data_IF_908331440134
#
_entry.id   IF_908331440134
#
_cell.length_a   1.000
_cell.length_b   1.000
_cell.length_c   1.000
_cell.angle_alpha   90.00
_cell.angle_beta   90.00
_cell.angle_gamma   90.00
#
_symmetry.space_group_name_H-M   'P 1'
#
loop_
_entity.id
_entity.type
_entity.pdbx_description
1 polymer ?
#
# COMPACT_ATOMS: atom_id res chain seq x y z
N UNK A 1 34.90 23.96 -2.33
CA UNK A 1 34.57 23.84 -1.21
C UNK A 1 33.33 23.84 -0.89
N UNK A 2 32.80 25.36 -0.59
CA UNK A 2 31.61 25.31 -0.64
C UNK A 2 30.00 24.63 -1.22
N UNK A 3 30.67 24.38 -2.49
CA UNK A 3 29.56 23.90 -3.49
C UNK A 3 30.08 22.28 -2.94
N UNK A 4 30.60 21.24 -2.36
CA UNK A 4 30.32 20.54 -2.08
C UNK A 4 29.30 20.21 -0.90
N UNK A 5 29.63 21.48 0.11
CA UNK A 5 28.74 20.96 1.33
C UNK A 5 27.36 21.17 1.17
N UNK A 6 27.21 22.44 -0.11
CA UNK A 6 25.80 22.67 -0.73
C UNK A 6 25.01 21.55 -1.20
N UNK A 7 25.80 20.50 -2.00
CA UNK A 7 25.22 19.16 -2.81
C UNK A 7 24.98 18.25 -1.42
N UNK A 8 25.89 18.00 -0.17
CA UNK A 8 26.19 17.23 0.65
C UNK A 8 24.84 17.68 1.62
N UNK A 9 24.52 18.75 1.34
CA UNK A 9 23.18 18.81 2.02
C UNK A 9 22.02 18.66 1.33
N UNK A 10 21.67 19.08 0.03
CA UNK A 10 20.79 18.87 -0.52
C UNK A 10 20.80 17.25 -0.72
N UNK A 11 21.99 16.36 -0.84
CA UNK A 11 21.48 14.87 -1.04
C UNK A 11 20.97 14.53 0.38
N UNK A 12 21.29 14.62 1.60
CA UNK A 12 20.77 14.06 2.95
C UNK A 12 19.29 14.90 3.28
N UNK A 13 18.66 15.94 2.44
CA UNK A 13 17.40 16.15 2.30
C UNK A 13 16.54 14.90 1.60
N UNK A 14 17.56 14.85 0.17
CA UNK A 14 16.51 13.76 -0.36
C UNK A 14 16.58 12.50 0.08
N UNK A 15 17.56 12.01 0.53
CA UNK A 15 17.30 10.57 1.02
C UNK A 15 16.44 11.01 2.37
N UNK A 16 16.26 11.88 3.35
CA UNK A 16 15.00 11.81 4.19
C UNK A 16 13.65 12.12 3.43
N UNK A 17 13.88 12.79 2.27
CA UNK A 17 12.18 12.35 2.05
C UNK A 17 11.93 11.23 0.90
N UNK A 18 12.94 10.67 0.56
CA UNK A 18 12.72 9.24 -0.12
C UNK A 18 12.52 8.12 1.10
N UNK A 19 12.75 8.34 2.01
CA UNK A 19 13.23 7.32 3.35
C UNK A 19 11.46 7.38 3.91
N UNK A 20 11.30 8.97 4.20
CA UNK A 20 9.47 9.17 4.69
C UNK A 20 8.15 8.60 3.43
N UNK A 21 8.99 9.06 1.88
CA UNK A 21 7.53 8.78 1.19
C UNK A 21 7.94 6.78 1.06
N UNK A 22 8.57 6.11 1.85
CA UNK A 22 8.50 4.57 1.51
C UNK A 22 7.49 3.56 2.20
N UNK A 23 6.36 4.55 3.15
CA UNK A 23 5.90 3.79 3.96
C UNK A 23 4.54 3.87 3.95
N UNK A 24 3.85 4.03 2.46
CA UNK A 24 2.69 4.53 2.39
C UNK A 24 2.50 3.70 1.17
N UNK A 25 2.42 2.85 0.59
CA UNK A 25 1.36 2.03 -0.30
C UNK A 25 -0.12 2.88 -0.31
N UNK A 26 -0.72 3.08 -1.27
CA UNK A 26 -2.08 3.54 -1.29
C UNK A 26 -3.01 2.36 -0.95
N UNK A 27 -2.58 1.14 -1.20
CA UNK A 27 -3.22 0.07 -0.75
C UNK A 27 -3.00 -0.55 0.24
N UNK A 28 -4.01 -0.96 1.08
CA UNK A 28 -4.00 -1.43 2.44
C UNK A 28 -3.56 -2.60 2.64
N UNK A 29 -2.70 -2.75 3.53
CA UNK A 29 -1.92 -3.99 3.49
C UNK A 29 -2.89 -5.43 3.53
N UNK A 30 -2.53 -6.86 3.16
CA UNK A 30 -3.34 -7.75 2.86
C UNK A 30 -4.11 -8.67 4.27
N UNK A 31 -5.10 -8.58 3.88
CA UNK A 31 -5.58 -9.58 5.38
C UNK A 31 -5.13 -10.64 5.61
N UNK A 32 -5.21 -10.78 7.22
CA UNK A 32 -4.38 -12.63 7.62
C UNK A 32 -5.54 -13.64 7.06
N UNK A 33 -5.30 -14.54 6.57
CA UNK A 33 -5.99 -15.29 5.98
C UNK A 33 -7.17 -16.38 6.95
N UNK A 34 -6.97 -15.83 8.06
CA UNK A 34 -7.96 -16.09 8.95
C UNK A 34 -9.47 -15.16 9.14
N UNK A 35 -8.97 -13.60 8.96
CA UNK A 35 -9.60 -12.44 8.78
C UNK A 35 -10.13 -12.56 7.23
N UNK A 36 -9.70 -13.11 6.43
CA UNK A 36 -10.41 -13.14 4.92
C UNK A 36 -11.58 -14.02 4.97
N UNK A 37 -11.02 -15.60 5.66
CA UNK A 37 -12.04 -16.62 5.51
C UNK A 37 -13.57 -16.07 6.59
N UNK A 38 -13.19 -15.14 7.59
CA UNK A 38 -14.47 -14.53 8.46
C UNK A 38 -15.10 -13.55 7.25
N UNK A 39 -14.28 -12.59 6.92
CA UNK A 39 -15.09 -11.52 5.51
C UNK A 39 -15.67 -12.56 4.62
N UNK A 40 -15.57 -14.00 3.90
CA UNK A 40 -16.30 -14.25 3.13
C UNK A 40 -17.18 -15.00 3.48
N UNK A 41 -17.13 -15.65 4.93
CA UNK A 41 -18.27 -16.02 5.70
C UNK A 41 -19.43 -15.03 5.84
N UNK A 42 -19.34 -13.96 6.09
CA UNK A 42 -19.94 -12.84 6.67
C UNK A 42 -20.53 -12.47 4.81
N UNK A 43 -20.24 -12.55 4.06
CA UNK A 43 -20.41 -12.17 2.54
C UNK A 43 -20.95 -13.00 1.88
N UNK A 44 -20.88 -14.25 2.52
CA UNK A 44 -22.36 -15.13 2.06
C UNK A 44 -22.91 -14.95 2.42
N UNK A 45 -23.51 -14.38 3.58
CA UNK A 45 -24.67 -13.97 4.57
C UNK A 45 -25.47 -12.62 4.18
N UNK A 46 -24.32 -12.08 2.76
CA UNK A 46 -25.30 -10.82 2.62
C UNK A 46 -24.66 -9.88 3.16
N UNK A 47 -23.85 -9.65 3.77
CA UNK A 47 -22.96 -8.50 4.30
C UNK A 47 -22.05 -7.36 2.95
N UNK A 48 -22.55 -6.31 2.96
CA UNK A 48 -22.18 -5.42 1.89
C UNK A 48 -20.60 -4.95 2.41
N UNK A 49 -20.56 -4.52 3.85
CA UNK A 49 -19.38 -4.53 4.62
C UNK A 49 -18.45 -4.85 3.94
N UNK A 50 -18.40 -6.56 4.54
CA UNK A 50 -17.33 -7.30 4.34
C UNK A 50 -17.04 -7.42 3.08
N UNK A 51 -18.32 -7.35 1.66
CA UNK A 51 -17.71 -7.36 0.68
C UNK A 51 -16.82 -6.20 -0.12
N UNK A 52 -17.18 -5.39 0.53
CA UNK A 52 -16.55 -3.75 0.17
C UNK A 52 -15.05 -3.92 0.60
N UNK A 53 -14.50 -4.53 2.12
CA UNK A 53 -13.05 -4.41 2.85
C UNK A 53 -12.34 -5.97 1.90
N UNK A 54 -13.21 -6.69 1.37
CA UNK A 54 -12.52 -7.40 0.64
C UNK A 54 -11.78 -6.86 -0.84
N UNK A 55 -12.74 -6.22 -1.25
CA UNK A 55 -12.55 -5.79 -2.77
C UNK A 55 -11.61 -4.68 -2.86
N UNK A 56 -11.35 -3.98 -1.47
CA UNK A 56 -10.18 -2.70 -1.30
C UNK A 56 -9.16 -3.50 -0.84
N UNK A 57 -8.96 -4.59 0.25
CA UNK A 57 -7.56 -5.27 -0.70
C UNK A 57 -7.14 -5.93 -1.36
N UNK A 58 -7.95 -6.64 -2.16
CA UNK A 58 -8.06 -7.45 -3.33
C UNK A 58 -7.44 -6.01 -5.20
N UNK A 59 -8.02 -4.71 -4.79
CA UNK A 59 -7.87 -3.71 -5.51
C UNK A 59 -5.54 -3.95 -5.89
N UNK A 60 -5.22 -3.73 -5.19
CA UNK A 60 -3.78 -4.20 -4.97
C UNK A 60 -3.62 -5.23 -6.49
N UNK A 61 -4.24 -6.65 -6.25
CA UNK A 61 -4.19 -7.42 -7.05
C UNK A 61 -4.52 -6.95 -8.75
N UNK A 62 -5.92 -6.45 -8.64
CA UNK A 62 -6.09 -5.48 -10.08
C UNK A 62 -5.11 -5.01 -10.66
N UNK A 63 -4.72 -3.54 -9.25
CA UNK A 63 -3.45 -2.87 -9.59
C UNK A 63 -2.13 -3.70 -10.81
N UNK A 64 -1.64 -4.65 -10.21
CA UNK A 64 -0.76 -5.32 -10.58
C UNK A 64 -1.08 -6.28 -11.87
N UNK A 65 -2.28 -6.50 -11.86
CA UNK A 65 -2.89 -7.34 -12.95
C UNK A 65 -2.65 -5.93 -14.36
N UNK A 66 -3.19 -4.78 -14.09
CA UNK A 66 -3.34 -4.32 -15.31
C UNK A 66 -2.24 -3.38 -15.76
N UNK A 67 -0.71 -3.02 -14.33
CA UNK A 67 0.18 -2.75 -15.07
C UNK A 67 1.31 -3.81 -15.70
N UNK A 68 1.11 -5.02 -15.59
CA UNK A 68 1.53 -6.02 -16.10
C UNK A 68 1.29 -7.02 -17.15
N UNK A 69 -0.18 -6.58 -17.24
CA UNK A 69 -0.96 -7.59 -18.38
C UNK A 69 -0.75 -6.72 -19.88
#
# INVERSE_FOLDING_TARGET
MLTAWLLLMLNGLFVTLRLSGGNGGSFPRPLKAEEERMYLERCAAGDLEARNILIEHNLRLVAHIINNG
#
